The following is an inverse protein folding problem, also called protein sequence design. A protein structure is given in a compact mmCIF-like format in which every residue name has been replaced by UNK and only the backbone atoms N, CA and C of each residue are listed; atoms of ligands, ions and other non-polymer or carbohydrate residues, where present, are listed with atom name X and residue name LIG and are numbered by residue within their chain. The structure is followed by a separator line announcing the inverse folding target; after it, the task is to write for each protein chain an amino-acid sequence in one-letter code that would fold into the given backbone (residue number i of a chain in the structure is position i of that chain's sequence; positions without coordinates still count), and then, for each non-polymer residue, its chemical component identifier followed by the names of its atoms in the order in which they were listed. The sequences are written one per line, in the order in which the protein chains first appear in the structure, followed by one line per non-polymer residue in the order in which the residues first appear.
data_IF_008625354137
#
_entry.id   IF_008625354137
#
_cell.length_a   1.000
_cell.length_b   1.000
_cell.length_c   1.000
_cell.angle_alpha   90.00
_cell.angle_beta   90.00
_cell.angle_gamma   90.00
#
_symmetry.space_group_name_H-M   'P 1'
#
loop_
_entity.id
_entity.type
_entity.pdbx_description
1 polymer ?
#
# COMPACT_ATOMS: atom_id res chain seq x y z
N UNK A 1 3.19 39.36 -7.52
CA UNK A 1 1.88 39.53 -6.70
C UNK A 1 2.32 39.61 -5.09
N UNK A 2 2.44 38.74 -4.86
CA UNK A 2 2.36 38.53 -3.04
C UNK A 2 3.30 39.68 -2.21
N UNK A 3 4.53 39.87 -3.32
CA UNK A 3 5.11 40.99 -2.22
C UNK A 3 4.21 42.81 -2.50
N UNK A 4 3.32 42.44 -3.16
CA UNK A 4 2.87 43.61 -3.12
C UNK A 4 1.23 43.96 -2.21
N UNK A 5 1.22 43.12 -1.63
CA UNK A 5 0.23 42.73 -0.79
C UNK A 5 1.13 42.70 1.16
N UNK A 6 2.11 42.95 1.16
CA UNK A 6 2.49 42.66 2.46
C UNK A 6 3.99 43.15 2.47
N UNK A 7 4.30 43.79 3.52
CA UNK A 7 5.70 44.35 3.81
C UNK A 7 6.89 43.34 3.99
N UNK A 8 6.31 41.79 4.62
CA UNK A 8 7.18 41.00 4.82
C UNK A 8 6.18 39.82 4.43
N UNK A 9 7.64 39.15 3.33
CA UNK A 9 7.02 38.25 3.00
C UNK A 9 7.69 36.60 3.18
N UNK A 10 6.62 35.80 3.62
CA UNK A 10 7.47 34.27 4.20
C UNK A 10 6.97 33.16 3.94
N UNK A 11 7.74 32.82 3.24
CA UNK A 11 7.42 31.26 2.18
C UNK A 11 7.53 30.26 2.90
N UNK A 12 6.69 29.41 3.03
CA UNK A 12 6.71 28.23 3.59
C UNK A 12 6.73 26.94 2.91
N UNK A 13 7.53 26.18 2.82
CA UNK A 13 7.83 25.02 1.78
C UNK A 13 7.80 23.26 3.13
N UNK A 14 6.81 23.04 2.01
CA UNK A 14 6.46 21.49 2.75
C UNK A 14 7.11 20.88 2.34
N UNK A 15 8.09 19.64 3.57
CA UNK A 15 8.89 18.77 3.54
C UNK A 15 8.64 17.57 2.50
N UNK A 16 9.57 17.10 1.89
CA UNK A 16 9.79 16.33 0.93
C UNK A 16 9.04 14.92 1.54
N UNK A 17 8.98 14.40 2.90
CA UNK A 17 8.43 13.82 3.42
C UNK A 17 6.42 13.69 3.25
N UNK A 18 6.49 14.49 2.86
CA UNK A 18 4.67 14.90 2.52
C UNK A 18 4.36 15.46 1.08
N UNK A 19 5.01 15.24 0.56
CA UNK A 19 5.60 15.58 -1.23
C UNK A 19 5.17 14.28 -1.31
N UNK A 20 3.15 13.88 -2.10
CA UNK A 20 2.85 13.01 -2.55
C UNK A 20 2.68 13.15 -4.20
N UNK A 21 3.17 13.48 -5.05
CA UNK A 21 3.07 14.12 -6.10
C UNK A 21 3.42 13.23 -7.48
N UNK A 22 3.23 11.48 -7.11
CA UNK A 22 4.17 10.57 -7.68
C UNK A 22 5.15 10.30 -8.03
N UNK A 23 6.03 9.39 -8.59
CA UNK A 23 7.29 8.93 -8.93
C UNK A 23 8.42 9.55 -8.55
N UNK A 24 9.74 9.48 -7.98
CA UNK A 24 11.00 10.46 -7.72
C UNK A 24 10.42 12.05 -7.57
N UNK A 25 9.23 12.22 -6.77
CA UNK A 25 8.71 13.36 -6.07
C UNK A 25 9.35 13.57 -4.62
N UNK A 26 9.77 14.37 -4.07
CA UNK A 26 10.53 15.90 -5.12
C UNK A 26 11.25 15.44 -6.04
N UNK A 27 11.76 16.32 -7.26
CA UNK A 27 12.69 16.17 -8.09
C UNK A 27 13.57 17.16 -7.05
N UNK A 28 13.14 18.28 -6.38
CA UNK A 28 14.62 18.96 -5.92
C UNK A 28 14.56 19.01 -4.36
N UNK A 29 15.27 18.54 -3.33
CA UNK A 29 15.08 18.47 -2.21
C UNK A 29 14.44 19.47 -1.52
N UNK A 30 13.95 19.47 -0.22
CA UNK A 30 13.23 20.60 0.74
C UNK A 30 14.38 21.78 0.95
N UNK A 31 15.63 21.40 0.88
CA UNK A 31 16.43 22.15 1.40
C UNK A 31 17.33 23.13 -0.03
N UNK A 32 17.06 22.37 -1.35
CA UNK A 32 17.31 23.24 -2.65
C UNK A 32 15.98 23.79 -3.30
N UNK A 33 14.82 23.48 -2.50
CA UNK A 33 13.64 24.24 -2.61
C UNK A 33 13.78 25.54 -2.03
N UNK A 34 14.07 25.42 -0.88
CA UNK A 34 14.18 26.64 0.44
C UNK A 34 15.61 27.20 -0.09
N UNK A 35 16.21 26.94 -0.79
CA UNK A 35 17.18 27.85 -1.01
C UNK A 35 16.85 28.84 -2.59
N UNK A 36 16.33 27.50 -3.25
CA UNK A 36 15.99 28.69 -4.64
C UNK A 36 14.81 29.78 -4.88
N UNK A 37 13.89 29.68 -3.23
CA UNK A 37 13.09 30.68 -2.84
C UNK A 37 13.53 31.89 -2.03
N UNK A 38 14.79 31.36 -1.49
CA UNK A 38 15.48 31.87 -0.78
C UNK A 38 16.44 33.38 -1.01
N UNK A 39 16.30 32.70 -2.70
CA UNK A 39 17.17 33.91 -3.33
C UNK A 39 16.12 34.96 -3.90
N UNK A 40 14.93 35.21 -3.75
CA UNK A 40 14.10 35.71 -4.23
C UNK A 40 14.24 37.11 -3.54
N UNK A 41 14.68 38.18 -4.14
CA UNK A 41 14.71 40.12 -3.46
C UNK A 41 13.40 39.61 -2.70
N UNK A 42 12.25 39.41 -3.15
CA UNK A 42 11.13 39.78 -2.92
C UNK A 42 10.53 38.97 -1.37
N UNK A 43 11.15 37.96 -1.62
CA UNK A 43 10.92 37.24 0.20
C UNK A 43 12.23 37.63 0.90
N UNK A 44 11.20 38.10 2.77
CA UNK A 44 12.06 38.41 3.58
C UNK A 44 12.17 36.99 4.31
N UNK A 45 11.97 36.26 4.27
CA UNK A 45 12.28 34.84 5.18
C UNK A 45 11.55 33.36 4.12
N UNK A 46 12.35 32.37 4.64
CA UNK A 46 11.85 31.29 4.47
C UNK A 46 12.47 29.97 5.36
N UNK A 47 10.41 29.30 5.74
CA UNK A 47 11.15 28.16 6.48
C UNK A 47 10.48 26.93 5.79
N UNK A 48 10.59 25.16 5.96
CA UNK A 48 10.62 24.37 5.92
C UNK A 48 9.38 24.11 7.21
N UNK A 49 8.25 23.63 6.82
CA UNK A 49 6.95 23.86 8.06
C UNK A 49 7.52 21.80 8.42
N UNK A 50 6.41 22.15 9.46
CA UNK A 50 6.31 20.68 9.87
C UNK A 50 5.01 19.80 9.58
N UNK A 51 4.21 20.37 9.20
CA UNK A 51 2.82 19.32 8.65
C UNK A 51 2.63 19.34 7.12
N UNK A 52 1.41 18.31 6.21
CA UNK A 52 1.09 17.88 5.27
C UNK A 52 0.69 19.11 4.45
N UNK A 53 -0.29 19.87 5.47
CA UNK A 53 -1.26 21.08 5.34
C UNK A 53 -0.28 22.48 5.68
N UNK A 54 -1.02 24.20 5.40
CA UNK A 54 -0.69 24.92 5.67
C UNK A 54 -1.44 25.90 6.86
N UNK A 55 -2.14 25.06 7.39
CA UNK A 55 -3.34 25.42 8.52
C UNK A 55 -2.40 25.45 9.77
N UNK A 56 -1.53 24.17 10.47
CA UNK A 56 -0.77 24.71 11.53
C UNK A 56 -0.01 25.92 11.78
N UNK A 57 0.91 25.90 10.12
CA UNK A 57 1.28 27.26 9.63
C UNK A 57 0.80 28.41 9.84
N UNK A 58 -0.17 28.97 9.07
CA UNK A 58 -1.18 29.73 9.37
C UNK A 58 -1.22 30.18 10.84
N UNK A 59 -1.66 29.59 11.54
CA UNK A 59 -1.91 29.43 13.23
C UNK A 59 -1.06 30.26 13.80
N UNK A 60 0.91 29.12 13.43
CA UNK A 60 1.69 29.41 14.47
C UNK A 60 1.84 30.86 13.96
N UNK A 61 2.02 31.44 12.66
CA UNK A 61 2.36 32.59 11.98
C UNK A 61 1.56 34.09 12.34
N UNK A 62 0.53 33.85 12.12
CA UNK A 62 -0.94 34.71 12.36
C UNK A 62 -0.99 35.76 11.42
N UNK A 63 -0.47 35.12 9.62
CA UNK A 63 -0.62 36.18 8.92
C UNK A 63 -1.32 37.32 8.24
N UNK A 64 -1.52 38.47 8.14
CA UNK A 64 -2.75 39.41 7.80
C UNK A 64 -2.95 39.11 6.27
N UNK A 65 -2.08 38.81 5.35
CA UNK A 65 -2.67 37.87 4.11
C UNK A 65 -2.17 36.67 3.69
N UNK A 66 -2.73 35.66 3.66
CA UNK A 66 -2.31 34.24 3.40
C UNK A 66 -2.50 34.71 1.42
N UNK A 67 -1.19 34.03 0.90
CA UNK A 67 -1.40 34.14 -0.58
C UNK A 67 -0.87 33.03 -1.16
N UNK A 68 -2.05 32.26 -2.51
CA UNK A 68 -2.25 31.16 -2.90
C UNK A 68 -1.98 31.67 -4.60
N UNK A 69 -2.09 31.03 -5.31
CA UNK A 69 -1.70 30.87 -7.61
C UNK A 69 -2.67 30.79 -7.48
N UNK A 70 -3.68 30.87 -8.61
CA UNK A 70 -4.82 30.63 -9.29
C UNK A 70 -5.20 29.16 -9.65
N UNK A 71 -4.07 28.07 -9.46
CA UNK A 71 -4.22 27.15 -9.60
C UNK A 71 -5.52 26.33 -8.06
N UNK A 72 -5.27 27.20 -7.54
CA UNK A 72 -6.50 27.08 -6.23
C UNK A 72 -7.73 28.01 -6.08
N UNK A 73 -8.25 28.70 -7.32
CA UNK A 73 -9.09 29.82 -7.44
C UNK A 73 -10.51 29.22 -7.43
N UNK A 74 -10.86 27.85 -7.55
CA UNK A 74 -11.82 27.23 -7.81
C UNK A 74 -12.01 25.93 -6.62
N UNK A 75 -12.62 26.24 -5.24
CA UNK A 75 -12.66 24.87 -4.21
C UNK A 75 -13.38 23.87 -4.63
N UNK A 76 -14.27 24.19 -5.89
CA UNK A 76 -14.90 23.01 -6.61
C UNK A 76 -14.03 21.68 -6.75
N UNK A 77 -13.02 22.26 -7.51
CA UNK A 77 -11.89 21.71 -7.66
C UNK A 77 -10.39 20.76 -6.88
N UNK A 78 -10.71 20.98 -5.63
CA UNK A 78 -9.79 20.41 -4.50
C UNK A 78 -10.46 19.43 -4.20
N UNK A 79 -9.87 17.97 -4.40
CA UNK A 79 -10.16 16.67 -3.93
C UNK A 79 -9.90 16.15 -2.45
N UNK A 80 -9.40 17.90 -1.97
CA UNK A 80 -9.04 17.32 -0.41
C UNK A 80 -9.58 18.14 0.72
N UNK A 81 -10.52 19.06 0.33
CA UNK A 81 -11.07 20.38 1.09
C UNK A 81 -10.03 21.06 1.59
N UNK A 82 -8.64 20.91 1.19
CA UNK A 82 -7.56 21.82 1.88
C UNK A 82 -7.85 23.41 2.09
N UNK A 83 -7.97 23.73 0.80
CA UNK A 83 -8.27 25.10 0.34
C UNK A 83 -9.38 25.90 1.36
N UNK A 84 -10.37 24.94 1.77
CA UNK A 84 -11.53 25.69 2.56
C UNK A 84 -10.85 25.87 4.13
N UNK A 85 -9.70 24.80 4.71
CA UNK A 85 -9.50 24.81 5.69
C UNK A 85 -8.46 25.39 5.94
N UNK A 86 -7.58 25.44 4.98
CA UNK A 86 -6.64 26.98 5.41
C UNK A 86 -7.21 28.34 4.85
N UNK A 87 -8.74 28.49 4.46
CA UNK A 87 -9.34 29.90 4.45
C UNK A 87 -10.06 30.28 5.88
N UNK A 88 -10.75 28.98 6.19
CA UNK A 88 -10.79 29.01 7.41
C UNK A 88 -9.81 29.18 8.99
N UNK A 89 -8.56 28.86 8.43
CA UNK A 89 -7.40 29.24 9.46
C UNK A 89 -7.15 30.71 9.40
N UNK A 90 -7.01 31.49 8.33
CA UNK A 90 -6.23 32.60 7.96
C UNK A 90 -7.49 33.64 8.76
N UNK A 91 -8.95 33.05 8.33
CA UNK A 91 -9.60 33.92 8.97
C UNK A 91 -9.95 33.81 10.58
N UNK A 92 -9.89 32.74 10.69
CA UNK A 92 -9.60 32.87 12.29
C UNK A 92 -8.49 33.46 13.00
N UNK A 93 -7.13 33.82 12.28
CA UNK A 93 -5.93 34.76 12.71
C UNK A 93 -6.27 35.96 12.63
N UNK A 94 -7.70 36.72 11.99
CA UNK A 94 -7.86 38.08 11.56
C UNK A 94 -7.55 38.67 10.30
N UNK A 95 -6.67 37.55 9.50
CA UNK A 95 -6.23 37.76 8.02
C UNK A 95 -7.20 37.27 6.87
N UNK A 96 -6.43 37.41 5.63
CA UNK A 96 -7.69 37.09 4.33
C UNK A 96 -6.98 36.37 3.41
N UNK A 97 -7.34 35.49 2.79
CA UNK A 97 -7.11 34.83 2.09
C UNK A 97 -6.67 35.68 0.79
N UNK A 98 -5.50 36.09 -0.44
CA UNK A 98 -5.58 36.46 -1.63
C UNK A 98 -5.15 35.57 -2.70
N UNK A 99 -5.30 35.35 -3.83
CA UNK A 99 -5.36 34.60 -4.68
C UNK A 99 -5.08 35.63 -6.14
N UNK A 100 -3.68 35.11 -6.90
CA UNK A 100 -2.69 36.21 -7.87
C UNK A 100 -3.69 35.40 -9.21
N UNK A 101 -3.65 36.62 -9.72
CA UNK A 101 -3.80 36.09 -11.33
C UNK A 101 -3.00 35.97 -12.31
N UNK A 102 -1.79 35.36 -12.16
CA UNK A 102 -0.59 35.33 -12.64
C UNK A 102 -0.54 34.25 -13.82
N UNK A 103 -0.20 33.38 -14.64
CA UNK A 103 0.74 32.78 -15.64
C UNK A 103 0.44 31.16 -14.63
N UNK A 104 -0.24 29.94 -14.87
CA UNK A 104 0.19 29.14 -14.39
C UNK A 104 0.41 28.13 -15.30
N UNK A 105 2.24 27.47 -14.66
CA UNK A 105 2.56 26.09 -15.31
C UNK A 105 2.54 25.03 -14.23
N UNK A 106 1.72 23.78 -15.11
CA UNK A 106 1.53 22.78 -13.86
C UNK A 106 3.19 22.18 -13.80
N UNK A 107 3.57 21.98 -12.51
CA UNK A 107 4.86 21.52 -12.21
C UNK A 107 5.27 20.26 -12.64
N UNK A 108 3.89 19.69 -12.50
CA UNK A 108 4.13 17.89 -13.10
C UNK A 108 3.92 17.86 -14.59
N UNK A 109 3.12 18.43 -14.84
CA UNK A 109 3.74 18.64 -16.67
C UNK A 109 4.56 19.06 -17.25
N UNK A 110 5.68 20.23 -16.22
CA UNK A 110 7.14 20.48 -16.99
C UNK A 110 7.57 19.59 -16.63
N UNK A 111 7.64 18.46 -15.13
CA UNK A 111 8.67 18.16 -14.98
C UNK A 111 8.64 16.61 -15.75
N UNK A 112 7.19 16.28 -16.26
CA UNK A 112 6.80 14.82 -16.89
C UNK A 112 7.26 14.72 -17.63
N UNK A 113 7.69 16.34 -18.72
CA UNK A 113 7.81 17.02 -20.39
C UNK A 113 9.32 16.88 -20.30
N UNK A 114 9.78 17.55 -18.76
CA UNK A 114 11.39 17.70 -19.35
C UNK A 114 12.58 16.97 -18.42
N UNK A 115 11.62 16.58 -17.13
CA UNK A 115 12.88 15.91 -16.16
C UNK A 115 12.10 14.27 -16.02
N UNK A 116 11.68 13.56 -17.09
CA UNK A 116 11.28 12.14 -16.56
C UNK A 116 11.74 11.58 -15.76
N UNK A 117 10.86 10.98 -14.63
CA UNK A 117 11.68 10.27 -13.56
C UNK A 117 11.10 8.97 -13.95
N UNK A 118 10.49 8.64 -14.56
CA UNK A 118 9.63 7.21 -15.09
C UNK A 118 10.41 6.96 -16.46
N UNK A 119 10.59 5.48 -15.99
CA UNK A 119 11.49 4.37 -17.30
C UNK A 119 10.37 4.79 -18.57
N UNK A 120 11.10 4.44 -19.95
CA UNK A 120 10.54 4.70 -21.05
C UNK A 120 9.56 3.77 -21.02
N UNK A 121 9.38 2.56 -20.94
CA UNK A 121 8.40 2.06 -21.11
C UNK A 121 7.21 1.89 -19.86
N UNK A 122 7.28 2.61 -19.21
CA UNK A 122 6.08 3.35 -18.06
C UNK A 122 5.13 4.43 -19.04
N UNK A 123 5.94 5.38 -19.54
CA UNK A 123 5.68 6.56 -19.90
C UNK A 123 5.28 6.09 -21.03
N UNK A 124 5.06 5.18 -22.21
CA UNK A 124 4.56 4.78 -23.14
C UNK A 124 3.36 4.27 -22.83
N UNK A 125 3.22 3.27 -21.85
CA UNK A 125 2.11 2.63 -21.33
C UNK A 125 0.97 3.67 -20.68
N UNK A 126 1.63 4.86 -19.96
CA UNK A 126 0.28 5.73 -19.47
C UNK A 126 0.19 6.48 -20.81
N UNK A 127 1.47 7.15 -21.88
CA UNK A 127 0.45 7.78 -22.69
C UNK A 127 -0.81 7.17 -23.55
N UNK A 128 -0.24 5.58 -24.02
CA UNK A 128 -1.25 4.63 -24.38
C UNK A 128 -2.86 4.26 -23.51
N UNK A 129 -2.29 4.37 -22.33
CA UNK A 129 -3.37 4.15 -21.34
C UNK A 129 -4.28 5.45 -21.36
N UNK A 130 -3.64 6.78 -21.08
CA UNK A 130 -4.29 8.14 -21.28
C UNK A 130 -5.26 8.50 -22.58
N UNK A 131 -4.90 7.64 -23.62
CA UNK A 131 -6.25 8.24 -24.70
C UNK A 131 -7.15 6.71 -24.58
N UNK A 132 -6.98 5.92 -23.79
CA UNK A 132 -8.32 5.28 -23.94
C UNK A 132 -8.96 5.81 -22.15
N UNK A 133 -8.41 5.99 -21.45
CA UNK A 133 -8.77 6.60 -19.66
C UNK A 133 -8.27 7.37 -19.43
N UNK A 134 -9.67 8.45 -18.37
CA UNK A 134 -9.66 9.24 -17.99
C UNK A 134 -9.36 9.42 -16.52
N UNK A 135 -8.66 9.94 -15.54
CA UNK A 135 -8.31 10.07 -14.54
C UNK A 135 -9.69 10.57 -13.43
N UNK A 136 -10.95 10.68 -14.06
CA UNK A 136 -11.92 10.87 -13.51
C UNK A 136 -12.41 9.30 -13.27
N UNK A 137 -12.29 8.48 -14.15
CA UNK A 137 -12.93 6.91 -14.42
C UNK A 137 -11.77 5.95 -13.36
N UNK A 138 -11.02 6.64 -13.05
CA UNK A 138 -10.07 5.80 -12.15
C UNK A 138 -10.14 6.20 -10.45
N UNK A 139 -10.76 7.80 -10.48
CA UNK A 139 -11.57 8.28 -9.16
C UNK A 139 -12.95 7.80 -8.76
N UNK A 140 -13.66 7.23 -10.05
CA UNK A 140 -14.86 7.11 -9.87
C UNK A 140 -14.51 5.74 -9.23
N UNK A 141 -13.77 4.67 -10.14
CA UNK A 141 -13.91 3.50 -9.21
C UNK A 141 -13.21 3.26 -8.18
N UNK A 142 -12.40 4.11 -7.37
CA UNK A 142 -11.38 4.06 -5.88
C UNK A 142 -12.27 4.36 -5.06
N UNK A 143 -13.59 5.51 -5.41
CA UNK A 143 -14.04 5.99 -4.91
C UNK A 143 -15.65 4.91 -4.85
N UNK A 144 -16.20 4.23 -5.21
CA UNK A 144 -16.71 3.35 -5.62
C UNK A 144 -16.33 2.03 -4.44
N UNK A 145 -15.28 2.09 -4.17
CA UNK A 145 -15.00 0.97 -3.09
C UNK A 145 -15.53 1.27 -1.50
N UNK A 146 -15.96 2.27 -1.42
CA UNK A 146 -16.36 2.99 -0.33
C UNK A 146 -17.45 1.49 0.47
N UNK A 147 -18.50 1.91 -0.23
CA UNK A 147 -19.45 0.64 0.36
C UNK A 147 -19.24 -0.51 0.01
N UNK A 148 -18.54 -0.97 -0.25
CA UNK A 148 -18.06 -2.70 0.11
C UNK A 148 -17.62 -3.47 0.94
N UNK A 149 -18.86 -4.26 1.32
CA UNK A 149 -18.44 -5.30 2.70
C UNK A 149 -17.36 -6.18 2.70
N UNK A 150 -16.14 -5.80 3.34
CA UNK A 150 -15.22 -6.93 2.49
C UNK A 150 -14.64 -7.53 4.54
N UNK A 151 -14.79 -9.08 3.87
CA UNK A 151 -13.98 -9.72 4.80
C UNK A 151 -12.42 -10.13 4.46
N UNK A 152 -11.83 -10.51 5.89
CA UNK A 152 -10.27 -9.89 4.88
C UNK A 152 -9.83 -12.14 6.24
N UNK A 153 -9.30 -12.84 5.62
CA UNK A 153 -9.11 -14.05 5.99
C UNK A 153 -7.88 -14.27 5.98
N UNK A 154 -7.03 -14.83 6.94
CA UNK A 154 -5.72 -15.11 6.89
C UNK A 154 -5.29 -15.22 8.32
N UNK A 155 -3.51 -15.54 8.59
CA UNK A 155 -2.86 -15.71 9.22
C UNK A 155 -2.64 -14.31 9.78
N UNK A 156 -2.99 -14.16 11.30
CA UNK A 156 -2.66 -12.85 11.75
C UNK A 156 -0.88 -13.35 11.94
N UNK A 157 -0.18 -12.44 11.47
CA UNK A 157 1.17 -12.21 11.85
C UNK A 157 1.88 -11.15 12.35
N UNK A 158 2.86 -11.87 13.57
CA UNK A 158 3.56 -10.18 14.23
C UNK A 158 4.83 -9.75 13.36
N UNK A 159 5.29 -9.18 13.07
CA UNK A 159 6.37 -8.83 12.36
C UNK A 159 7.20 -7.91 13.31
N UNK A 160 8.48 -8.40 14.04
CA UNK A 160 8.94 -7.97 14.66
C UNK A 160 10.68 -7.41 14.43
N UNK A 161 10.81 -6.07 14.66
CA UNK A 161 12.18 -5.65 13.76
C UNK A 161 12.77 -5.38 14.82
N UNK A 162 14.14 -5.94 15.16
CA UNK A 162 15.34 -5.57 16.39
C UNK A 162 16.00 -5.22 15.51
N UNK A 163 16.28 -3.33 15.90
CA UNK A 163 17.53 -2.72 15.13
C UNK A 163 19.00 -3.08 15.84
N UNK A 164 19.77 -3.32 15.19
CA UNK A 164 21.20 -3.63 15.63
C UNK A 164 22.07 -2.85 15.51
N UNK A 165 23.78 -2.46 15.69
CA UNK A 165 24.76 -2.52 14.92
C UNK A 165 25.70 -3.45 14.81
N UNK A 166 26.13 -3.59 13.29
CA UNK A 166 27.19 -4.50 13.68
C UNK A 166 28.59 -4.05 14.41
N UNK A 167 28.98 -5.41 15.07
CA UNK A 167 30.75 -4.77 15.89
C UNK A 167 31.31 -5.80 15.20
N UNK A 168 31.04 -6.67 14.59
CA UNK A 168 32.01 -7.67 14.06
C UNK A 168 32.11 -9.02 14.06
N UNK A 169 33.05 -9.75 13.75
CA UNK A 169 33.13 -11.08 13.83
C UNK A 169 33.21 -11.58 15.58
N UNK A 170 32.28 -12.55 15.78
CA UNK A 170 32.59 -13.03 16.64
C UNK A 170 34.08 -13.62 17.43
N UNK A 171 34.49 -13.43 18.53
CA UNK A 171 35.82 -14.29 18.77
C UNK A 171 36.11 -15.59 19.08
N UNK A 172 34.50 -16.38 18.93
CA UNK A 172 34.84 -18.08 19.62
C UNK A 172 33.89 -18.29 18.12
N UNK A 173 33.26 -17.96 17.44
CA UNK A 173 32.70 -18.75 16.35
C UNK A 173 32.44 -17.63 15.26
N UNK A 174 32.32 -18.41 13.75
CA UNK A 174 32.14 -17.53 13.02
C UNK A 174 31.12 -16.66 12.17
N UNK A 175 30.45 -16.06 13.42
CA UNK A 175 29.16 -15.60 13.62
C UNK A 175 29.13 -14.11 13.84
N UNK A 176 28.51 -13.00 13.60
CA UNK A 176 28.50 -11.62 13.22
C UNK A 176 28.24 -11.52 14.85
N UNK A 177 28.88 -10.36 15.57
CA UNK A 177 28.26 -10.22 16.72
C UNK A 177 27.87 -8.54 16.45
N UNK A 178 26.65 -8.55 17.03
CA UNK A 178 25.81 -7.12 16.62
C UNK A 178 25.26 -6.88 18.08
N UNK A 179 25.22 -5.29 18.58
CA UNK A 179 24.96 -4.49 20.02
C UNK A 179 23.48 -4.26 19.69
N UNK A 180 22.35 -4.89 20.24
CA UNK A 180 20.69 -4.39 19.88
C UNK A 180 20.42 -2.44 20.45
N UNK A 181 20.12 -1.84 19.87
CA UNK A 181 19.54 -0.50 20.05
C UNK A 181 18.27 -0.45 19.87
N UNK A 182 16.94 -1.16 19.36
CA UNK A 182 15.92 -0.78 19.20
C UNK A 182 15.15 -1.58 18.77
N UNK A 183 13.67 -2.20 19.39
CA UNK A 183 12.62 -2.93 18.74
C UNK A 183 11.59 -2.13 18.17
N UNK A 184 10.79 -2.79 16.70
CA UNK A 184 9.83 -2.14 16.80
C UNK A 184 8.43 -3.19 16.16
N UNK A 185 7.15 -3.08 16.49
CA UNK A 185 6.49 -4.50 16.09
C UNK A 185 5.23 -3.81 15.52
N UNK A 186 4.58 -4.68 14.58
CA UNK A 186 3.49 -4.28 13.47
C UNK A 186 2.76 -5.87 13.21
N UNK A 187 1.56 -5.01 13.00
CA UNK A 187 0.16 -5.68 12.22
C UNK A 187 1.22 -6.02 10.99
N UNK A 188 1.75 -7.41 10.65
CA UNK A 188 1.72 -8.43 9.85
C UNK A 188 0.59 -9.15 9.27
N UNK A 189 0.81 -10.02 8.20
CA UNK A 189 0.12 -11.03 7.76
C UNK A 189 -1.38 -10.24 7.46
N UNK A 190 -2.58 -11.03 7.88
CA UNK A 190 -3.64 -10.84 7.33
C UNK A 190 -4.03 -9.22 7.98
N UNK A 191 -3.58 -8.61 9.47
CA UNK A 191 -3.77 -7.85 9.44
C UNK A 191 -3.10 -6.40 8.96
N UNK A 192 -2.44 -6.16 8.58
CA UNK A 192 -1.57 -5.80 7.72
C UNK A 192 -2.92 -5.12 6.48
N UNK A 193 -3.24 -6.16 5.86
CA UNK A 193 -4.24 -6.40 5.02
C UNK A 193 -5.52 -5.68 5.10
N UNK A 194 -5.89 -6.28 6.54
CA UNK A 194 -7.14 -5.39 7.32
C UNK A 194 -7.06 -3.82 7.25
N UNK A 195 -5.39 -3.39 7.68
CA UNK A 195 -5.70 -1.94 7.77
C UNK A 195 -5.47 -1.14 6.57
N UNK A 196 -4.95 -2.17 5.64
CA UNK A 196 -4.65 -1.71 3.98
C UNK A 196 -6.13 -1.47 3.15
N UNK A 197 -7.06 -2.43 3.65
CA UNK A 197 -8.51 -2.59 3.22
C UNK A 197 -9.48 -1.61 3.55
N UNK A 198 -9.40 -1.28 5.25
CA UNK A 198 -9.68 -0.47 5.94
C UNK A 198 -9.63 1.10 5.34
N UNK A 199 -8.44 1.72 4.54
CA UNK A 199 -8.65 2.61 3.97
C UNK A 199 -9.44 2.90 2.71
N UNK A 200 -9.61 2.10 2.57
CA UNK A 200 -10.03 1.94 1.02
C UNK A 200 -11.77 1.52 0.98
N UNK A 201 -12.52 1.28 2.17
CA UNK A 201 -14.10 0.60 2.58
C UNK A 201 -14.47 1.06 3.64
N UNK A 202 -15.34 1.07 3.84
CA UNK A 202 -16.35 1.72 4.89
C UNK A 202 -16.16 0.22 6.12
N UNK A 203 -16.65 -1.02 5.69
CA UNK A 203 -16.83 -2.26 6.04
C UNK A 203 -15.43 -3.36 5.91
N UNK A 204 -14.74 -3.39 6.63
CA UNK A 204 -13.94 -4.31 6.74
C UNK A 204 -14.04 -5.44 8.12
N UNK A 205 -13.90 -6.52 8.00
CA UNK A 205 -14.00 -7.41 9.04
C UNK A 205 -12.63 -8.29 8.72
N UNK A 206 -12.52 -8.66 9.83
CA UNK A 206 -10.98 -9.76 9.76
C UNK A 206 -11.28 -11.06 10.81
N UNK A 207 -11.11 -12.18 10.27
CA UNK A 207 -10.79 -13.40 10.55
C UNK A 207 -9.90 -13.96 10.45
N UNK A 208 -9.10 -14.46 11.87
CA UNK A 208 -8.02 -15.22 12.08
C UNK A 208 -7.70 -15.64 13.26
N UNK A 209 -6.86 -15.81 13.75
CA UNK A 209 -6.30 -16.79 15.03
C UNK A 209 -5.25 -15.87 15.60
N UNK A 210 -5.04 -16.11 16.87
CA UNK A 210 -4.27 -15.59 17.95
C UNK A 210 -4.20 -16.56 19.32
N UNK A 211 -2.47 -16.81 19.38
CA UNK A 211 -2.32 -17.52 20.18
C UNK A 211 -2.65 -17.24 21.51
N UNK A 212 -2.14 -18.27 22.49
CA UNK A 212 -2.51 -17.72 24.02
C UNK A 212 -1.74 -16.37 25.01
N UNK A 213 -0.89 -15.89 24.19
CA UNK A 213 0.00 -14.79 24.94
C UNK A 213 -1.02 -13.56 24.79
N UNK A 214 -1.30 -12.86 25.73
CA UNK A 214 -2.48 -11.66 25.63
C UNK A 214 -1.99 -10.64 25.33
N UNK A 215 -0.24 -10.33 25.34
CA UNK A 215 0.06 -9.32 24.69
C UNK A 215 0.08 -8.60 23.27
N UNK A 216 -0.18 -10.39 22.74
CA UNK A 216 -0.56 -9.91 20.98
C UNK A 216 -1.63 -9.76 20.83
N UNK A 217 -2.86 -10.15 22.27
CA UNK A 217 -4.06 -9.17 21.56
C UNK A 217 -4.43 -8.12 22.05
N UNK A 218 -3.76 -7.54 23.08
CA UNK A 218 -3.82 -6.21 23.52
C UNK A 218 -2.74 -5.36 22.30
N UNK A 219 -1.92 -5.91 21.52
CA UNK A 219 -1.33 -5.28 20.28
C UNK A 219 -2.44 -5.39 19.10
N UNK A 220 -3.14 -6.43 18.82
CA UNK A 220 -4.10 -6.55 17.56
C UNK A 220 -5.05 -5.73 17.81
N UNK A 221 -5.83 -5.24 19.14
CA UNK A 221 -6.43 -4.11 19.63
C UNK A 221 -5.95 -2.98 19.05
N UNK A 222 -4.84 -2.75 19.32
CA UNK A 222 -3.87 -1.19 19.00
C UNK A 222 -3.71 -0.77 17.78
N UNK A 223 -3.51 -1.88 17.20
CA UNK A 223 -2.57 -1.59 15.93
C UNK A 223 -4.02 -1.51 14.67
N UNK A 224 -4.96 -2.52 14.78
CA UNK A 224 -6.23 -2.39 14.31
C UNK A 224 -6.82 -0.94 13.77
N UNK A 225 -7.71 -0.79 13.06
CA UNK A 225 -8.08 0.86 13.12
C UNK A 225 -9.83 0.46 13.68
N UNK A 226 -9.99 0.98 14.35
CA UNK A 226 -11.12 0.65 15.21
C UNK A 226 -12.68 0.48 14.54
N UNK A 227 -12.30 0.97 13.58
CA UNK A 227 -13.53 0.36 12.08
C UNK A 227 -13.61 -1.00 11.82
N UNK A 228 -12.68 -1.46 12.14
CA UNK A 228 -12.29 -3.09 11.28
C UNK A 228 -13.22 -4.12 12.69
N UNK A 229 -14.11 -4.58 11.99
CA UNK A 229 -14.61 -5.94 13.04
C UNK A 229 -14.04 -7.03 13.32
N UNK A 230 -13.94 -7.70 14.71
CA UNK A 230 -12.94 -8.31 14.69
C UNK A 230 -13.59 -9.76 14.75
N UNK A 231 -13.35 -10.65 14.39
CA UNK A 231 -13.36 -11.75 14.09
C UNK A 231 -12.16 -12.84 14.74
N UNK A 232 -11.07 -12.33 15.98
CA UNK A 232 -10.44 -12.96 16.43
C UNK A 232 -10.48 -14.16 17.03
N UNK A 233 -10.42 -15.44 16.67
CA UNK A 233 -10.64 -16.77 17.42
C UNK A 233 -8.99 -17.00 18.27
N UNK A 234 -9.69 -17.87 19.36
CA UNK A 234 -8.45 -18.22 20.30
C UNK A 234 -7.73 -19.89 19.99
N UNK A 235 -6.42 -19.80 19.82
CA UNK A 235 -5.81 -20.94 19.10
C UNK A 235 -4.64 -21.23 20.48
N UNK A 236 -4.24 -22.46 20.72
CA UNK A 236 -3.22 -23.09 21.31
C UNK A 236 -1.80 -22.52 21.09
N UNK A 237 -1.48 -23.12 19.72
CA UNK A 237 -0.57 -22.39 19.49
C UNK A 237 0.31 -21.12 19.20
N UNK A 238 1.14 -20.77 19.42
CA UNK A 238 1.59 -19.72 19.96
C UNK A 238 1.04 -18.47 18.20
N UNK A 239 1.41 -17.22 18.72
CA UNK A 239 0.90 -16.83 17.75
C UNK A 239 2.33 -16.10 16.60
N UNK A 240 1.77 -16.19 15.46
CA UNK A 240 3.30 -16.18 14.53
C UNK A 240 3.39 -14.93 14.85
N UNK A 241 5.24 -15.17 15.39
CA UNK A 241 5.74 -13.82 15.21
C UNK A 241 6.96 -14.09 13.81
N UNK A 242 7.51 -13.38 13.07
CA UNK A 242 8.37 -12.71 12.26
C UNK A 242 9.27 -11.81 13.15
N UNK A 243 10.42 -12.65 13.93
CA UNK A 243 11.72 -11.82 13.85
C UNK A 243 12.84 -11.15 13.34
N UNK A 244 13.09 -9.83 12.60
CA UNK A 244 13.83 -9.78 11.77
C UNK A 244 14.77 -8.87 12.45
N UNK A 245 16.17 -9.47 12.21
CA UNK A 245 17.10 -8.67 12.98
C UNK A 245 17.66 -8.29 11.81
N UNK A 246 17.95 -6.66 11.99
CA UNK A 246 17.87 -4.91 10.93
C UNK A 246 19.21 -4.54 11.12
N UNK A 247 20.33 -4.47 10.39
CA UNK A 247 21.29 -3.59 10.90
C UNK A 247 20.88 -2.00 10.49
N UNK A 248 21.00 -1.19 11.66
CA UNK A 248 20.40 0.29 11.47
C UNK A 248 20.95 0.92 10.53
N UNK A 249 22.21 0.77 10.01
CA UNK A 249 22.68 1.63 8.54
C UNK A 249 23.09 1.18 7.74
N UNK A 250 22.92 0.18 6.82
CA UNK A 250 21.69 0.74 5.89
C UNK A 250 20.62 0.53 5.78
N UNK A 251 19.50 -0.44 7.09
CA UNK A 251 18.49 -1.38 7.16
C UNK A 251 18.78 -2.20 6.10
N UNK A 252 20.10 -3.39 6.38
CA UNK A 252 20.43 -4.03 5.88
C UNK A 252 19.65 -5.24 6.84
N UNK A 253 19.07 -6.22 6.22
CA UNK A 253 18.27 -7.85 6.82
C UNK A 253 19.32 -8.48 7.47
N UNK A 254 19.77 -8.70 8.23
CA UNK A 254 20.91 -9.62 8.79
C UNK A 254 20.24 -11.35 8.53
N UNK A 255 19.10 -11.52 9.33
CA UNK A 255 18.83 -13.05 9.30
C UNK A 255 17.38 -12.96 9.83
N UNK A 256 16.40 -13.74 9.84
CA UNK A 256 14.83 -13.57 10.49
C UNK A 256 14.16 -14.83 11.07
N UNK A 257 13.79 -14.81 12.15
CA UNK A 257 13.67 -15.88 13.46
C UNK A 257 11.90 -15.70 13.00
N UNK A 258 11.96 -17.73 12.86
CA UNK A 258 9.89 -17.53 13.21
C UNK A 258 9.57 -18.15 14.45
N UNK A 259 8.90 -17.19 15.01
CA UNK A 259 8.46 -18.00 15.74
C UNK A 259 6.66 -18.79 15.71
N UNK A 260 6.61 -20.46 15.91
CA UNK A 260 5.72 -20.42 15.30
C UNK A 260 5.65 -22.21 15.76
N UNK A 261 4.36 -22.49 15.81
CA UNK A 261 4.42 -24.43 15.96
C UNK A 261 4.41 -25.32 14.31
N UNK A 262 5.18 -25.83 14.09
CA UNK A 262 4.95 -26.82 12.93
C UNK A 262 3.92 -26.92 12.46
N UNK A 263 3.63 -26.85 10.66
CA UNK A 263 2.30 -26.36 10.26
C UNK A 263 1.46 -27.48 10.37
N UNK A 264 1.38 -28.51 11.30
CA UNK A 264 0.60 -29.54 10.96
C UNK A 264 -1.10 -28.86 12.03
N UNK A 265 -2.50 -29.12 11.22
CA UNK A 265 -3.51 -28.39 11.63
C UNK A 265 -4.06 -29.02 12.53
N UNK A 266 -4.71 -28.42 13.93
CA UNK A 266 -5.35 -28.79 14.53
C UNK A 266 -6.55 -28.42 14.30
N UNK A 267 -7.08 -30.33 14.09
CA UNK A 267 -8.46 -30.09 14.03
C UNK A 267 -9.99 -29.57 14.36
N UNK A 268 -9.65 -29.29 16.10
CA UNK A 268 -10.18 -28.38 16.87
C UNK A 268 -10.48 -26.90 16.37
N UNK A 269 -9.24 -25.88 15.91
CA UNK A 269 -9.41 -24.86 15.30
C UNK A 269 -9.49 -25.11 13.59
N UNK A 270 -9.69 -25.80 12.86
CA UNK A 270 -10.53 -26.31 11.87
C UNK A 270 -11.84 -26.02 11.95
N UNK A 271 -12.26 -26.78 12.60
CA UNK A 271 -14.06 -27.11 13.10
C UNK A 271 -14.43 -25.39 13.24
N UNK A 272 -13.47 -24.57 14.30
CA UNK A 272 -13.73 -23.13 14.87
C UNK A 272 -14.24 -22.19 13.60
N UNK A 273 -12.82 -22.74 13.06
CA UNK A 273 -12.80 -21.93 11.84
C UNK A 273 -13.76 -21.70 10.99
N UNK A 274 -14.35 -23.32 10.07
CA UNK A 274 -15.69 -23.43 9.52
C UNK A 274 -16.52 -23.09 9.50
N UNK A 275 -16.82 -23.21 11.09
CA UNK A 275 -17.67 -22.99 11.78
C UNK A 275 -18.49 -21.35 11.66
N UNK A 276 -17.13 -20.58 11.88
CA UNK A 276 -17.55 -19.36 11.71
C UNK A 276 -17.51 -18.68 10.32
N UNK A 277 -16.74 -19.49 9.68
CA UNK A 277 -16.56 -18.85 8.03
C UNK A 277 -18.47 -19.00 7.37
N UNK A 278 -18.62 -20.26 7.76
CA UNK A 278 -20.39 -20.73 7.49
C UNK A 278 -21.35 -19.50 7.62
N UNK A 279 -21.06 -19.16 9.08
CA UNK A 279 -21.50 -18.46 9.89
C UNK A 279 -22.21 -16.34 9.33
N UNK A 280 -20.65 -15.80 8.96
CA UNK A 280 -19.93 -14.98 8.20
C UNK A 280 -20.09 -14.59 6.37
N UNK A 281 -19.14 -15.32 6.27
CA UNK A 281 -18.64 -15.36 4.72
C UNK A 281 -19.67 -15.20 4.04
N UNK A 282 -21.01 -15.27 3.67
CA UNK A 282 -21.73 -14.73 2.56
C UNK A 282 -22.39 -13.74 2.97
N UNK A 283 -22.13 -13.00 4.14
CA UNK A 283 -22.76 -11.55 4.00
C UNK A 283 -21.69 -11.04 3.63
N UNK A 284 -20.74 -11.02 2.89
CA UNK A 284 -19.55 -10.06 2.26
C UNK A 284 -19.27 -9.94 0.93
N UNK A 285 -19.19 -9.08 0.47
CA UNK A 285 -19.42 -8.84 -1.19
C UNK A 285 -17.94 -9.55 -2.17
N UNK A 286 -16.90 -9.10 -0.81
CA UNK A 286 -15.69 -9.75 -1.77
C UNK A 286 -14.95 -10.08 -0.12
N UNK A 287 -14.68 -11.59 -0.49
CA UNK A 287 -13.66 -12.48 0.66
C UNK A 287 -12.54 -12.24 0.18
N UNK A 288 -11.28 -11.66 1.03
CA UNK A 288 -9.80 -11.72 0.40
C UNK A 288 -9.34 -12.68 1.38
N UNK A 289 -7.94 -13.59 0.54
CA UNK A 289 -7.35 -14.11 1.37
C UNK A 289 -6.48 -14.37 1.49
N UNK A 290 -5.58 -14.45 2.35
CA UNK A 290 -4.10 -14.61 2.53
C UNK A 290 -3.40 -15.35 2.82
N UNK A 291 -2.93 -16.82 2.25
CA UNK A 291 -2.81 -17.54 2.73
C UNK A 291 -1.09 -17.88 2.77
N UNK A 292 -0.52 -18.09 4.03
CA UNK A 292 1.11 -17.74 4.24
C UNK A 292 1.65 -19.58 3.99
N UNK A 293 0.60 -20.30 4.87
CA UNK A 293 0.89 -21.60 4.29
C UNK A 293 1.26 -22.09 5.85
N UNK A 294 1.06 -21.33 6.86
CA UNK A 294 1.06 -22.23 8.51
C UNK A 294 0.25 -22.49 9.07
N UNK A 295 -0.62 -23.21 8.54
CA UNK A 295 -1.53 -24.56 8.76
C UNK A 295 -3.06 -23.83 9.48
N UNK A 296 -3.39 -22.33 8.94
CA UNK A 296 -4.70 -22.20 9.45
C UNK A 296 -5.91 -22.36 8.79
N UNK A 297 -5.83 -22.34 7.42
CA UNK A 297 -6.26 -22.36 6.24
C UNK A 297 -6.25 -24.24 6.21
N UNK A 298 -7.04 -24.62 6.55
CA UNK A 298 -7.14 -26.28 6.00
C UNK A 298 -8.11 -26.29 5.06
N UNK A 299 -8.04 -27.94 4.41
CA UNK A 299 -8.60 -28.35 3.63
C UNK A 299 -10.42 -28.04 3.80
N UNK A 300 -10.83 -28.19 4.46
CA UNK A 300 -12.12 -28.10 4.93
C UNK A 300 -12.44 -26.50 5.16
N UNK A 301 -11.42 -25.63 5.81
CA UNK A 301 -11.83 -24.20 5.58
C UNK A 301 -11.62 -23.22 4.10
N UNK A 302 -11.03 -24.27 3.42
CA UNK A 302 -10.60 -23.96 2.11
C UNK A 302 -11.62 -24.01 1.22
N UNK A 303 -12.69 -25.16 1.63
CA UNK A 303 -13.81 -25.89 0.93
C UNK A 303 -14.93 -24.54 0.97
N UNK A 304 -14.97 -24.52 2.36
CA UNK A 304 -15.78 -23.32 2.87
C UNK A 304 -16.05 -22.20 2.40
N UNK A 305 -14.53 -21.73 2.07
CA UNK A 305 -14.33 -20.53 1.44
C UNK A 305 -14.73 -20.54 -0.03
N UNK A 306 -14.46 -21.53 -0.35
CA UNK A 306 -15.15 -21.33 -1.92
C UNK A 306 -16.79 -21.63 -2.37
N UNK A 307 -16.89 -22.14 -1.17
CA UNK A 307 -18.74 -22.39 -1.51
C UNK A 307 -19.52 -21.21 -0.67
N UNK A 308 -18.93 -20.21 0.48
CA UNK A 308 -19.63 -19.40 1.06
C UNK A 308 -19.52 -18.08 0.14
N UNK A 309 -18.20 -17.61 -0.16
CA UNK A 309 -17.77 -16.49 -0.86
C UNK A 309 -18.21 -15.98 -2.12
N UNK A 310 -19.17 -14.98 -2.11
CA UNK A 310 -19.74 -14.03 -3.20
C UNK A 310 -18.68 -13.74 -4.38
N UNK A 311 -17.19 -13.43 -3.92
CA UNK A 311 -16.50 -13.19 -4.41
C UNK A 311 -15.13 -13.22 -3.70
N UNK A 312 -13.99 -14.95 -4.24
CA UNK A 312 -13.19 -15.16 -3.09
C UNK A 312 -11.96 -14.31 -4.01
N UNK A 313 -11.30 -13.57 -3.58
CA UNK A 313 -9.89 -13.29 -3.63
C UNK A 313 -8.62 -13.90 -3.17
N UNK A 314 -7.67 -14.74 -4.15
CA UNK A 314 -6.82 -15.38 -3.08
C UNK A 314 -5.46 -14.87 -3.71
N UNK A 315 -4.47 -14.60 -2.04
CA UNK A 315 -3.24 -14.71 -2.34
C UNK A 315 -2.66 -15.97 -1.54
N UNK A 316 -1.22 -16.69 -2.15
CA UNK A 316 -1.45 -17.85 -1.65
C UNK A 316 0.38 -17.45 -1.67
N UNK A 317 0.99 -17.20 -0.38
CA UNK A 317 2.55 -16.80 -0.44
C UNK A 317 3.27 -18.30 -0.54
N UNK A 318 4.46 -17.63 -0.89
CA UNK A 318 5.82 -18.59 -0.46
C UNK A 318 6.89 -18.05 -0.19
N UNK A 319 7.34 -18.55 1.28
CA UNK A 319 8.26 -18.09 2.15
C UNK A 319 9.05 -19.25 2.84
N UNK A 320 9.94 -19.00 3.65
CA UNK A 320 10.85 -19.71 3.97
C UNK A 320 10.22 -20.87 5.42
N UNK A 321 9.05 -20.54 5.88
CA UNK A 321 8.42 -21.71 6.45
C UNK A 321 7.42 -22.36 5.94
N UNK A 322 6.96 -22.40 4.74
CA UNK A 322 6.81 -22.93 3.88
C UNK A 322 7.37 -23.88 2.56
N UNK A 323 8.55 -23.50 2.36
CA UNK A 323 9.83 -23.85 1.70
C UNK A 323 8.77 -24.17 0.34
N UNK A 324 8.36 -23.07 -0.54
CA UNK A 324 7.49 -23.08 -1.42
C UNK A 324 6.39 -24.58 -1.68
N UNK A 325 6.20 -25.70 -0.79
CA UNK A 325 4.86 -26.31 -0.47
C UNK A 325 3.78 -25.69 -0.76
N UNK A 326 2.88 -24.80 0.04
CA UNK A 326 2.09 -23.97 -0.03
C UNK A 326 2.30 -22.82 -1.73
N UNK A 327 0.87 -23.37 -2.31
CA UNK A 327 0.97 -22.98 -3.65
C UNK A 327 -0.58 -22.89 -3.85
N UNK A 328 -1.14 -21.79 -5.15
CA UNK A 328 -2.21 -21.67 -5.14
C UNK A 328 -3.39 -23.02 -5.24
N UNK A 329 -2.97 -24.59 -6.12
CA UNK A 329 -3.06 -25.28 -6.19
C UNK A 329 -3.93 -25.79 -4.95
N UNK A 330 -4.18 -26.14 -3.63
CA UNK A 330 -4.57 -26.21 -2.94
C UNK A 330 -5.82 -25.12 -3.02
N UNK A 331 -6.24 -24.70 -3.66
CA UNK A 331 -7.97 -23.94 -4.12
C UNK A 331 -8.32 -24.52 -5.16
N UNK A 332 -9.64 -24.49 -5.80
CA UNK A 332 -10.36 -25.40 -6.73
C UNK A 332 -10.98 -24.30 -6.90
N UNK A 333 -11.18 -23.26 -6.65
CA UNK A 333 -12.36 -22.30 -7.45
C UNK A 333 -12.06 -20.96 -6.65
N UNK A 334 -11.56 -19.90 -7.56
CA UNK A 334 -10.96 -18.70 -6.60
C UNK A 334 -11.49 -17.48 -7.80
N UNK A 335 -11.90 -16.21 -8.03
CA UNK A 335 -12.32 -15.37 -8.40
C UNK A 335 -11.34 -14.56 -9.21
N UNK A 336 -10.52 -14.13 -8.07
CA UNK A 336 -9.26 -13.21 -8.57
C UNK A 336 -7.66 -13.83 -7.86
N UNK A 337 -7.11 -14.01 -8.52
CA UNK A 337 -5.99 -14.72 -7.92
C UNK A 337 -4.79 -13.37 -8.08
N UNK A 338 -4.24 -13.28 -6.95
CA UNK A 338 -2.67 -12.29 -7.08
C UNK A 338 -1.33 -13.36 -6.89
N UNK A 339 -0.45 -13.31 -7.20
CA UNK A 339 0.76 -14.16 -7.03
C UNK A 339 1.83 -12.97 -7.61
N UNK A 340 3.26 -13.63 -6.71
CA UNK A 340 4.36 -13.26 -7.72
C UNK A 340 4.44 -14.22 -8.64
N UNK A 341 5.15 -13.34 -10.14
CA UNK A 341 6.47 -14.82 -10.65
C UNK A 341 6.78 -15.49 -9.94
N UNK A 342 7.31 -15.45 -8.53
CA UNK A 342 8.34 -17.15 -8.33
C UNK A 342 7.27 -17.80 -8.13
N UNK A 343 5.92 -17.25 -7.04
CA UNK A 343 4.79 -17.92 -6.96
C UNK A 343 4.34 -18.70 -8.01
N UNK A 344 3.99 -18.42 -8.99
CA UNK A 344 2.98 -18.96 -10.16
C UNK A 344 3.73 -19.76 -10.95
N UNK A 345 5.39 -19.35 -11.06
CA UNK A 345 6.49 -20.31 -11.47
C UNK A 345 6.71 -21.70 -10.60
N UNK A 346 6.26 -21.92 -9.04
CA UNK A 346 6.76 -22.56 -7.89
C UNK A 346 5.21 -24.04 -8.35
N UNK A 347 4.11 -23.00 -8.70
CA UNK A 347 2.49 -23.64 -8.60
C UNK A 347 3.05 -24.74 -9.92
N UNK A 348 3.56 -23.78 -11.07
CA UNK A 348 3.53 -25.03 -12.14
C UNK A 348 4.43 -25.74 -12.23
N UNK A 349 5.59 -25.53 -11.48
CA UNK A 349 6.81 -26.60 -11.34
C UNK A 349 7.82 -25.77 -12.84
N UNK A 350 7.85 -24.71 -13.52
CA UNK A 350 8.52 -24.74 -14.45
C UNK A 350 8.69 -23.16 -14.30
N UNK A 351 10.28 -23.22 -15.03
CA UNK A 351 11.15 -21.91 -14.46
C UNK A 351 11.10 -20.88 -16.01
N UNK A 352 11.27 -21.13 -17.09
CA UNK A 352 11.33 -20.79 -18.30
C UNK A 352 10.18 -20.36 -19.10
N UNK A 353 8.93 -20.90 -18.66
CA UNK A 353 7.81 -20.76 -19.59
C UNK A 353 7.40 -19.17 -20.09
N UNK A 354 6.51 -18.87 -20.80
CA UNK A 354 6.14 -17.48 -20.66
C UNK A 354 4.95 -17.49 -19.96
N UNK A 355 4.77 -15.96 -19.65
CA UNK A 355 4.04 -15.93 -18.22
C UNK A 355 2.17 -16.00 -18.49
N UNK A 356 2.67 -15.48 -19.96
CA UNK A 356 1.43 -15.72 -20.36
C UNK A 356 0.50 -17.02 -20.24
N UNK A 357 1.17 -18.01 -20.84
CA UNK A 357 0.94 -19.06 -20.88
C UNK A 357 0.60 -19.79 -19.24
N UNK A 358 1.73 -19.42 -18.39
CA UNK A 358 1.09 -19.92 -16.73
C UNK A 358 -0.12 -19.15 -16.05
N UNK A 359 -0.03 -17.93 -16.28
CA UNK A 359 -1.25 -17.89 -16.04
C UNK A 359 -2.34 -18.49 -16.99
N UNK A 360 -2.31 -18.35 -18.17
CA UNK A 360 -3.85 -19.37 -18.57
C UNK A 360 -4.14 -20.45 -17.61
N UNK A 361 -2.95 -20.84 -17.41
CA UNK A 361 -3.39 -22.58 -16.94
C UNK A 361 -3.54 -22.45 -15.67
N UNK A 362 -2.98 -21.35 -14.85
CA UNK A 362 -3.40 -21.12 -13.17
C UNK A 362 -4.98 -20.56 -13.40
N UNK A 363 -5.10 -19.60 -14.05
CA UNK A 363 -6.26 -18.65 -14.25
C UNK A 363 -7.70 -20.05 -14.57
N UNK A 364 -7.76 -21.12 -15.64
CA UNK A 364 -8.05 -22.08 -16.74
C UNK A 364 -8.44 -22.96 -15.14
N UNK A 365 -7.20 -23.37 -14.35
CA UNK A 365 -7.16 -24.70 -13.44
C UNK A 365 -8.20 -24.32 -12.20
N UNK A 366 -7.90 -22.71 -11.91
CA UNK A 366 -9.30 -22.25 -10.40
C UNK A 366 -10.34 -21.57 -10.95
N UNK A 367 -10.85 -21.98 -12.52
CA UNK A 367 -11.88 -21.27 -12.95
C UNK A 367 -11.89 -19.67 -12.83
N UNK A 368 -10.88 -19.44 -12.88
CA UNK A 368 -10.81 -17.91 -12.57
C UNK A 368 -10.97 -16.79 -13.67
N UNK A 369 -11.75 -15.52 -12.97
CA UNK A 369 -11.84 -14.43 -14.30
C UNK A 369 -10.74 -13.57 -14.39
N UNK A 370 -10.52 -13.54 -13.56
CA UNK A 370 -9.09 -12.52 -13.64
C UNK A 370 -7.80 -13.13 -12.72
N UNK A 371 -6.59 -12.76 -13.01
CA UNK A 371 -5.48 -12.65 -12.32
C UNK A 371 -4.34 -11.70 -12.64
N UNK A 372 -3.60 -11.66 -11.17
CA UNK A 372 -2.48 -10.57 -11.38
C UNK A 372 -1.22 -11.27 -10.84
N UNK A 373 -0.11 -11.08 -11.49
CA UNK A 373 1.11 -11.55 -11.29
C UNK A 373 2.10 -10.40 -11.28
N UNK A 374 2.63 -10.22 -9.93
CA UNK A 374 3.84 -9.28 -9.81
C UNK A 374 5.18 -9.83 -9.77
N UNK A 375 6.00 -8.78 -10.57
CA UNK A 375 7.16 -8.90 -11.46
C UNK A 375 8.33 -8.04 -10.67
N UNK A 376 8.14 -7.61 -9.56
CA UNK A 376 9.46 -6.93 -8.71
C UNK A 376 8.84 -5.86 -10.06
N UNK A 377 10.70 -5.37 -9.56
CA UNK A 377 11.21 -4.27 -11.06
C UNK A 377 10.88 -4.18 -12.26
N UNK A 378 9.81 -5.77 -12.87
CA UNK A 378 9.36 -5.00 -13.85
C UNK A 378 8.12 -4.97 -13.74
N UNK A 379 7.34 -4.39 -12.81
CA UNK A 379 6.06 -4.68 -12.71
C UNK A 379 5.11 -5.53 -12.82
N UNK A 380 3.51 -5.65 -13.54
CA UNK A 380 2.61 -6.61 -13.37
C UNK A 380 2.05 -7.28 -14.62
N UNK A 381 2.18 -8.05 -14.47
CA UNK A 381 1.10 -8.75 -16.02
C UNK A 381 -0.33 -9.14 -15.05
N UNK A 382 -1.24 -8.63 -16.00
CA UNK A 382 -2.78 -8.63 -15.87
C UNK A 382 -3.36 -9.32 -16.65
N UNK A 383 -4.79 -10.45 -16.29
CA UNK A 383 -4.86 -11.34 -16.86
C UNK A 383 -6.68 -11.27 -16.81
N UNK A 384 -7.47 -10.77 -17.59
CA UNK A 384 -9.17 -11.14 -17.45
C UNK A 384 -9.71 -11.95 -18.53
N UNK A 385 -10.44 -12.86 -18.47
CA UNK A 385 -10.72 -13.82 -18.78
C UNK A 385 -11.74 -12.85 -20.28
N UNK A 386 -12.46 -11.72 -19.62
CA UNK A 386 -13.46 -10.95 -20.77
C UNK A 386 -12.31 -10.08 -21.58
N UNK A 387 -11.02 -9.52 -21.50
CA UNK A 387 -10.15 -8.96 -22.47
C UNK A 387 -8.77 -9.06 -22.54
N UNK A 388 -8.15 -10.04 -22.24
CA UNK A 388 -7.09 -10.65 -22.19
C UNK A 388 -6.18 -9.93 -21.25
N UNK A 389 -4.83 -10.21 -22.30
CA UNK A 389 -3.79 -9.21 -20.50
C UNK A 389 -3.55 -8.01 -21.09
N UNK A 390 -3.04 -7.80 -19.60
CA UNK A 390 -2.06 -5.70 -20.02
C UNK A 390 -0.74 -6.43 -19.02
N UNK A 391 0.57 -5.92 -19.77
CA UNK A 391 1.69 -5.86 -19.14
C UNK A 391 2.07 -4.17 -18.36
N UNK A 392 1.54 -4.10 -17.54
CA UNK A 392 1.81 -3.08 -16.90
C UNK A 392 3.43 -2.75 -16.49
N UNK A 393 4.35 -1.77 -17.02
CA UNK A 393 5.78 -1.77 -16.50
C UNK A 393 5.55 -1.05 -15.07
N UNK A 394 6.79 -0.99 -13.84
CA UNK A 394 7.03 -1.15 -12.61
C UNK A 394 7.18 0.68 -12.94
N UNK A 395 6.86 1.50 -12.03
CA UNK A 395 7.25 2.49 -11.52
C UNK A 395 8.40 2.54 -10.75
N UNK A 396 9.63 3.37 -11.63
CA UNK A 396 10.93 3.57 -11.09
C UNK A 396 11.42 4.42 -9.86
N UNK A 397 12.23 3.91 -9.33
CA UNK A 397 12.92 3.86 -7.72
C UNK A 397 13.43 3.67 -6.64
N UNK A 398 14.16 3.85 -5.79
CA UNK A 398 14.78 3.63 -4.72
C UNK A 398 13.83 2.75 -3.60
N UNK A 399 13.82 1.22 -3.40
CA UNK A 399 12.74 0.30 -2.81
C UNK A 399 13.56 0.74 -1.42
N UNK A 400 13.10 1.10 -0.10
CA UNK A 400 13.87 1.10 1.22
C UNK A 400 13.67 -0.24 1.63
N UNK A 401 12.20 -0.89 1.62
CA UNK A 401 11.89 -2.44 2.03
C UNK A 401 10.82 -2.55 1.15
N UNK A 402 10.93 -4.08 1.13
CA UNK A 402 9.90 -4.64 -0.02
C UNK A 402 9.07 -4.86 0.51
N UNK A 403 8.81 -5.60 1.87
CA UNK A 403 7.97 -6.64 2.82
C UNK A 403 6.26 -5.53 2.46
N UNK A 404 5.84 -6.24 2.51
CA UNK A 404 4.02 -5.97 2.70
C UNK A 404 3.22 -5.34 1.39
N UNK A 405 4.57 -5.31 0.09
CA UNK A 405 3.99 -4.55 -0.78
C UNK A 405 3.18 -5.27 -1.79
N UNK A 406 3.17 -6.86 -1.44
CA UNK A 406 2.04 -7.43 -2.02
C UNK A 406 1.27 -7.82 -1.89
N UNK A 407 0.86 -7.87 -0.01
CA UNK A 407 -0.35 -7.55 0.73
C UNK A 407 -1.25 -5.98 -0.08
N UNK A 408 -0.23 -5.08 -0.08
CA UNK A 408 -0.67 -3.60 -0.56
C UNK A 408 -1.68 -3.79 -2.10
N UNK A 409 -0.93 -4.80 -2.58
CA UNK A 409 -1.05 -4.79 -4.23
C UNK A 409 -2.73 -5.53 -4.27
N UNK A 410 -2.51 -6.39 -3.57
CA UNK A 410 -4.08 -7.47 -3.07
C UNK A 410 -4.77 -6.67 -2.88
N UNK A 411 -4.68 -5.78 -1.77
CA UNK A 411 -5.85 -4.86 -0.94
C UNK A 411 -6.64 -4.17 -2.12
N UNK A 412 -5.67 -3.39 -2.68
CA UNK A 412 -6.46 -2.46 -4.07
C UNK A 412 -6.68 -3.41 -5.32
N UNK A 413 -5.89 -4.33 -5.17
CA UNK A 413 -6.63 -5.12 -6.50
C UNK A 413 -7.44 -6.21 -6.20
N UNK A 414 -7.69 -6.34 -5.70
CA UNK A 414 -8.85 -7.59 -5.30
C UNK A 414 -10.54 -7.05 -5.48
N UNK A 415 -10.47 -5.67 -4.81
CA UNK A 415 -11.40 -4.56 -4.83
C UNK A 415 -12.09 -3.88 -6.57
N UNK A 416 -10.69 -3.99 -7.02
CA UNK A 416 -10.99 -3.28 -8.18
C UNK A 416 -11.04 -4.31 -9.14
N UNK A 417 -10.75 -5.56 -9.43
CA UNK A 417 -10.99 -7.30 -9.97
C UNK A 417 -12.41 -6.90 -9.57
N UNK A 418 -13.00 -7.23 -8.33
CA UNK A 418 -14.63 -7.50 -7.98
C UNK A 418 -15.47 -6.04 -8.41
N UNK A 419 -14.99 -4.35 -9.03
CA UNK A 419 -15.86 -3.93 -9.80
C UNK A 419 -15.75 -3.96 -10.79
N UNK A 420 -15.10 -4.88 -11.41
CA UNK A 420 -14.80 -4.80 -13.44
C UNK A 420 -14.00 -4.53 -13.81
N UNK A 421 -12.54 -3.67 -12.91
CA UNK A 421 -12.03 -3.20 -13.60
C UNK A 421 -11.17 -3.79 -14.79
N UNK A 422 -10.88 -2.79 -15.78
CA UNK A 422 -9.92 -3.41 -16.77
C UNK A 422 -8.37 -4.16 -16.64
N UNK A 423 -7.52 -4.93 -17.07
CA UNK A 423 -6.52 -5.32 -16.77
C UNK A 423 -5.14 -4.14 -16.48
N UNK A 424 -5.23 -3.14 -17.87
CA UNK A 424 -4.86 -2.02 -17.61
C UNK A 424 -4.58 -1.62 -16.37
N UNK A 425 -6.46 -1.40 -16.30
CA UNK A 425 -6.53 -0.03 -14.52
C UNK A 425 -6.27 -0.67 -13.41
N UNK A 426 -6.41 -2.31 -13.38
CA UNK A 426 -6.03 -3.14 -12.28
C UNK A 426 -3.92 -3.27 -12.17
N UNK A 427 -4.04 -3.11 -13.40
CA UNK A 427 -2.26 -3.70 -13.38
C UNK A 427 -1.50 -2.00 -13.43
N UNK A 428 -2.64 -0.90 -13.43
CA UNK A 428 -1.80 0.60 -13.15
C UNK A 428 -2.02 0.69 -11.69
N UNK A 429 -3.28 -0.03 -10.98
CA UNK A 429 -3.66 0.29 -9.40
C UNK A 429 -2.26 -0.79 -8.54
N UNK A 430 -2.34 -1.58 -8.92
CA UNK A 430 -1.37 -2.56 -8.22
C UNK A 430 -0.09 -1.64 -7.85
N UNK A 431 0.24 -1.61 -9.18
CA UNK A 431 1.88 -1.11 -9.12
C UNK A 431 1.67 0.42 -8.39
N UNK A 432 0.73 0.71 -8.69
CA UNK A 432 0.96 2.17 -7.73
C UNK A 432 1.01 2.15 -6.50
N UNK A 433 0.40 1.11 -5.78
CA UNK A 433 0.35 0.47 -4.58
C UNK A 433 1.60 -0.02 -4.36
N UNK A 434 1.81 -1.01 -4.75
CA UNK A 434 2.95 -1.37 -4.57
C UNK A 434 4.13 -0.52 -4.38
N UNK A 435 4.47 0.34 -5.37
CA UNK A 435 4.94 1.41 -5.33
C UNK A 435 4.92 2.40 -4.36
N UNK A 436 3.81 2.73 -3.85
CA UNK A 436 4.14 3.28 -2.41
C UNK A 436 4.73 2.69 -1.12
N UNK A 437 4.01 1.53 -1.30
CA UNK A 437 4.85 -0.11 -0.48
C UNK A 437 6.33 0.34 -0.31
N UNK A 438 6.86 0.22 -1.20
CA UNK A 438 8.76 -0.02 -1.18
C UNK A 438 8.83 1.11 -1.04
N UNK A 439 8.32 2.57 -0.59
CA UNK A 439 8.57 3.20 -0.15
C UNK A 439 8.79 3.40 1.58
N UNK A 440 8.70 2.70 2.14
CA UNK A 440 8.07 2.64 3.68
C UNK A 440 8.92 1.05 4.35
N UNK A 441 9.15 1.31 5.78
CA UNK A 441 9.82 0.50 6.49
C UNK A 441 8.46 -0.41 7.00
N UNK A 442 8.90 -2.04 6.05
CA UNK A 442 7.83 -2.51 6.52
C UNK A 442 6.29 -1.95 6.66
N UNK A 443 5.40 -2.55 7.76
CA UNK A 443 3.73 -2.27 7.78
C UNK A 443 3.58 -0.53 8.29
N UNK A 444 4.39 0.28 8.38
CA UNK A 444 4.55 1.19 9.09
C UNK A 444 3.43 2.45 8.72
N UNK A 445 3.44 2.37 7.53
CA UNK A 445 2.31 3.28 6.67
C UNK A 445 0.96 2.24 6.47
N UNK A 446 0.28 2.65 5.97
CA UNK A 446 -0.88 2.08 5.64
C UNK A 446 -1.78 3.10 3.97
N UNK A 447 -2.18 2.23 3.48
CA UNK A 447 -2.48 2.48 2.32
C UNK A 447 -3.37 3.78 2.45
N UNK A 448 -2.85 5.10 2.20
CA UNK A 448 -4.25 6.48 1.80
C UNK A 448 -4.44 6.45 0.72
N UNK A 449 -6.16 6.40 0.59
CA UNK A 449 -6.57 6.70 -0.43
C UNK A 449 -6.48 8.03 -1.41
N UNK A 450 -6.04 9.05 -0.29
CA UNK A 450 -6.02 10.35 -0.63
C UNK A 450 -4.31 10.37 -0.91
N UNK A 451 -3.73 10.00 -0.46
CA UNK A 451 -2.23 10.04 -1.25
C UNK A 451 -2.19 9.40 -2.83
N UNK A 452 -2.89 8.30 -2.82
CA UNK A 452 -3.14 7.25 -4.43
C UNK A 452 -3.44 8.18 -5.18
N UNK A 453 -4.95 8.66 -5.14
CA UNK A 453 -5.45 9.67 -5.89
C UNK A 453 -4.58 10.92 -6.54
N UNK A 454 -3.87 11.28 -5.75
CA UNK A 454 -2.73 12.56 -5.87
C UNK A 454 -1.92 12.26 -6.85
N UNK A 455 -1.30 11.01 -6.43
CA UNK A 455 -0.27 10.41 -6.77
C UNK A 455 -0.46 9.78 -8.50
N UNK A 456 -1.68 8.92 -8.49
CA UNK A 456 -2.03 8.98 -10.20
C UNK A 456 -2.37 9.79 -10.87
N UNK A 457 -3.43 11.17 -10.44
CA UNK A 457 -3.26 12.00 -11.42
C UNK A 457 -2.27 13.37 -11.33
N UNK A 458 -1.01 13.48 -10.39
CA UNK A 458 -0.11 14.10 -11.25
C UNK A 458 0.90 12.87 -12.23
N UNK A 459 0.65 11.63 -11.94
CA UNK A 459 1.30 10.48 -12.95
C UNK A 459 0.50 10.49 -14.55
N UNK A 460 -0.56 10.52 -14.66
CA UNK A 460 -1.13 10.63 -16.22
C UNK A 460 -1.56 11.79 -16.56
N UNK A 461 -1.16 13.31 -15.53
CA UNK A 461 -0.73 14.46 -16.01
C UNK A 461 0.37 14.98 -17.27
#
# INVERSE_FOLDING_TARGET
AAAAEADVVVVTITPDCFVNKGPGRPVFSELLRAEAVCALDCVTAVAINRWPDAVPTIELLRPNVYVKGPDYQHAADDTTGGIQREQEAIERCGGRLHITDDVTFSSSQLINRHLPTLAPAMREFLHTYSEKHSFREIRTLIESLADLKVLVVGESIIDDYHYCRTLGKSGKEPILAVRFERSETFAGGILAVANHVSALTNHVDVLSFLGPEDRYWSFVEGELSPSIGKHLLRQTAPTIVKRRFVESYPLQKLFEVYIMDGAEHCPRSSALLCERLQSIASNYDVVIVVDYGHGMLSAPARAMLQEESRFLAVNTQVNAGNQGFHTISKYGRVNFICLSEQEARMDVRHKQRPLQDIALEITQRHSSSCMMMTRGDKGVLTYARTSGFADVPAFTGSAIDRIGAGDRVLSLSALCAYRGASPETLGLLGNAAGYMAVQTVGHRQTLDRTALLKFLEHTLK
#
